data_IF_961130653774
#
_entry.id   IF_961130653774
#
_cell.length_a   1.000
_cell.length_b   1.000
_cell.length_c   1.000
_cell.angle_alpha   90.00
_cell.angle_beta   90.00
_cell.angle_gamma   90.00
#
_symmetry.space_group_name_H-M   'P 1'
#
loop_
_entity.id
_entity.type
_entity.pdbx_description
1 polymer ?
#
# COMPACT_ATOMS: atom_id res chain seq x y z
N UNK A 1 -45.09 41.12 29.42
CA UNK A 1 -45.36 41.15 31.01
C UNK A 1 -46.97 41.25 30.94
N UNK A 2 -47.56 40.58 31.98
CA UNK A 2 -47.21 39.06 32.34
C UNK A 2 -48.87 38.40 31.99
N UNK A 3 -49.46 37.44 32.67
CA UNK A 3 -50.38 36.80 33.02
C UNK A 3 -50.67 35.19 33.00
N UNK A 4 -50.19 34.42 33.47
CA UNK A 4 -50.61 32.92 33.77
C UNK A 4 -51.81 32.70 33.91
N UNK A 5 -52.39 31.85 33.64
CA UNK A 5 -53.50 30.87 34.07
C UNK A 5 -53.51 29.62 33.73
N UNK A 6 -53.41 28.71 34.83
CA UNK A 6 -53.72 27.14 34.47
C UNK A 6 -55.25 27.07 35.95
N UNK A 7 -55.79 26.29 35.37
CA UNK A 7 -55.78 25.14 36.40
C UNK A 7 -56.54 24.12 35.72
N UNK A 8 -55.76 22.93 35.98
CA UNK A 8 -56.44 21.58 36.68
C UNK A 8 -57.41 21.01 35.95
N UNK A 9 -57.46 19.44 35.41
CA UNK A 9 -58.68 18.50 36.25
C UNK A 9 -58.63 17.37 35.11
N UNK A 10 -57.75 16.36 35.76
CA UNK A 10 -58.60 14.54 35.73
C UNK A 10 -57.86 14.24 34.51
N UNK A 11 -58.10 12.84 34.56
CA UNK A 11 -57.87 11.68 35.04
C UNK A 11 -58.41 10.20 34.57
N UNK A 12 -58.08 8.73 34.91
CA UNK A 12 -57.96 7.62 34.22
C UNK A 12 -57.16 6.96 33.70
N UNK A 13 -55.99 5.97 34.26
CA UNK A 13 -56.13 4.61 33.81
C UNK A 13 -56.13 4.16 32.97
N UNK A 14 -55.02 3.71 32.39
CA UNK A 14 -54.52 1.89 32.32
C UNK A 14 -53.09 1.86 31.72
N UNK A 15 -52.51 0.51 32.31
CA UNK A 15 -51.71 0.02 31.98
C UNK A 15 -51.00 -0.06 30.53
N UNK A 16 -49.33 -0.67 30.68
CA UNK A 16 -48.99 -1.65 29.69
C UNK A 16 -48.82 -1.24 28.46
N UNK A 17 -47.13 -0.69 28.61
CA UNK A 17 -46.50 -1.26 27.09
C UNK A 17 -45.10 -1.09 27.60
N UNK A 18 -44.67 -2.50 28.00
CA UNK A 18 -42.69 -2.46 27.24
C UNK A 18 -42.82 -2.84 26.06
N UNK A 19 -41.55 -1.46 25.38
CA UNK A 19 -41.33 -1.66 23.95
C UNK A 19 -39.86 -0.89 23.76
N UNK A 20 -38.99 -1.57 23.70
CA UNK A 20 -37.84 -1.36 22.91
C UNK A 20 -36.75 -0.26 22.65
N UNK A 21 -36.39 -0.27 23.65
CA UNK A 21 -35.12 0.60 24.01
C UNK A 21 -33.87 0.13 23.33
N UNK A 22 -33.63 0.17 22.09
CA UNK A 22 -32.40 -1.25 21.87
C UNK A 22 -32.26 -1.42 20.23
N UNK A 23 -31.63 -0.49 19.18
CA UNK A 23 -31.66 -0.77 18.29
C UNK A 23 -30.95 0.80 17.59
N UNK A 24 -30.68 2.12 17.94
CA UNK A 24 -30.01 3.19 17.75
C UNK A 24 -28.48 3.45 18.19
N UNK A 25 -28.49 2.51 19.09
CA UNK A 25 -27.47 2.67 19.99
C UNK A 25 -26.34 1.85 19.73
N UNK A 26 -26.01 1.08 19.21
CA UNK A 26 -25.37 -0.13 18.48
C UNK A 26 -24.84 0.16 17.38
N UNK A 27 -25.51 1.07 16.36
CA UNK A 27 -24.61 1.27 15.38
C UNK A 27 -24.10 2.82 14.79
N UNK A 28 -24.18 3.33 16.49
CA UNK A 28 -23.66 4.58 16.70
C UNK A 28 -22.01 4.30 17.12
N UNK A 29 -22.05 3.28 18.07
CA UNK A 29 -21.35 2.78 18.78
C UNK A 29 -20.03 2.30 17.64
N UNK A 30 -20.34 2.12 16.50
CA UNK A 30 -19.59 1.29 15.63
C UNK A 30 -18.82 2.00 14.72
N UNK A 31 -19.26 3.35 14.61
CA UNK A 31 -18.84 4.81 13.42
C UNK A 31 -17.65 5.11 14.45
N UNK A 32 -17.50 4.96 15.55
CA UNK A 32 -16.51 5.56 16.69
C UNK A 32 -15.31 5.19 17.23
N UNK A 33 -15.07 3.97 16.61
CA UNK A 33 -14.00 3.13 17.34
C UNK A 33 -12.63 2.97 16.82
N UNK A 34 -12.19 3.84 15.32
CA UNK A 34 -11.24 3.61 14.55
C UNK A 34 -10.91 5.14 14.86
N UNK A 35 -9.18 5.57 15.32
CA UNK A 35 -8.67 6.37 15.38
C UNK A 35 -7.37 6.10 13.90
N UNK A 36 -6.71 7.50 13.21
CA UNK A 36 -5.70 7.07 12.46
C UNK A 36 -4.67 6.55 13.40
N UNK A 37 -3.87 6.14 12.24
CA UNK A 37 -2.64 6.07 12.82
C UNK A 37 -1.08 6.11 11.88
N UNK A 38 -0.33 6.66 12.60
CA UNK A 38 0.80 6.70 11.47
C UNK A 38 1.64 4.64 10.88
N UNK A 39 1.73 5.11 9.36
CA UNK A 39 2.36 3.45 8.95
C UNK A 39 3.10 2.81 9.89
N UNK A 40 2.85 1.34 10.27
CA UNK A 40 3.82 0.88 10.92
C UNK A 40 4.61 0.43 10.14
N UNK A 41 4.12 0.12 8.80
CA UNK A 41 4.87 -0.31 7.95
C UNK A 41 4.95 0.35 6.38
N UNK A 42 6.02 -0.07 6.06
CA UNK A 42 6.23 0.94 4.23
C UNK A 42 6.82 0.14 3.18
N UNK A 43 6.07 0.27 2.54
CA UNK A 43 6.12 -0.43 0.47
C UNK A 43 6.75 0.65 0.02
N UNK A 44 8.40 0.69 0.42
CA UNK A 44 8.87 1.99 0.01
C UNK A 44 9.51 1.88 -1.45
N UNK A 45 10.01 0.75 -2.34
CA UNK A 45 9.86 0.38 -3.51
C UNK A 45 10.13 -0.90 -3.94
N UNK A 46 10.74 -1.37 -5.10
CA UNK A 46 10.66 -0.32 -6.05
C UNK A 46 10.23 0.30 -7.12
N UNK A 47 9.82 1.31 -7.91
CA UNK A 47 9.25 1.33 -9.06
C UNK A 47 9.43 0.09 -10.06
N UNK A 48 8.14 -0.27 -10.30
CA UNK A 48 8.56 -1.57 -11.12
C UNK A 48 8.53 -2.91 -10.39
N UNK A 49 8.99 -2.39 -9.44
CA UNK A 49 9.28 -3.86 -8.88
C UNK A 49 7.87 -5.10 -8.37
N UNK A 50 6.71 -4.46 -8.37
CA UNK A 50 5.30 -5.42 -8.31
C UNK A 50 4.84 -4.21 -7.24
N UNK A 51 5.10 -3.24 -6.07
CA UNK A 51 4.84 -2.84 -4.95
C UNK A 51 3.23 -2.36 -5.08
N UNK A 52 2.37 -2.33 -6.13
CA UNK A 52 0.93 -2.09 -6.33
C UNK A 52 0.53 -3.50 -6.28
N UNK A 53 0.58 -4.53 -6.79
CA UNK A 53 0.34 -6.42 -6.31
C UNK A 53 0.56 -6.46 -4.80
N UNK A 54 1.46 -5.98 -4.61
CA UNK A 54 2.13 -6.76 -3.25
C UNK A 54 0.72 -5.83 -2.06
N UNK A 55 0.30 -4.76 -2.08
CA UNK A 55 -0.26 -3.91 -1.33
C UNK A 55 -1.64 -4.27 -1.86
N UNK A 56 -2.45 -4.56 -2.78
CA UNK A 56 -3.49 -5.01 -3.47
C UNK A 56 -3.60 -6.34 -2.55
N UNK A 57 -2.60 -7.05 -2.49
CA UNK A 57 -2.87 -8.42 -2.03
C UNK A 57 -3.00 -9.04 -0.56
N UNK A 58 -2.12 -7.79 0.09
CA UNK A 58 -2.10 -7.48 1.25
C UNK A 58 -3.47 -7.08 2.20
N UNK A 59 -4.31 -6.12 1.30
CA UNK A 59 -5.40 -5.76 1.53
C UNK A 59 -6.58 -6.88 1.71
N UNK A 60 -6.08 -8.02 1.61
CA UNK A 60 -7.05 -9.04 1.65
C UNK A 60 -7.25 -9.15 3.00
N UNK A 61 -6.06 -9.03 3.89
CA UNK A 61 -6.04 -9.74 4.96
C UNK A 61 -7.04 -8.80 6.37
N UNK A 62 -7.35 -8.86 6.84
CA UNK A 62 -8.65 -8.33 7.41
C UNK A 62 -7.94 -7.17 8.68
N UNK A 63 -6.63 -7.49 8.99
CA UNK A 63 -5.66 -6.49 9.92
C UNK A 63 -4.95 -5.76 9.16
N UNK A 64 -5.00 -5.85 8.11
CA UNK A 64 -4.42 -4.30 6.70
C UNK A 64 -5.11 -3.58 6.69
N UNK A 65 -4.87 -2.21 6.82
CA UNK A 65 -5.38 -1.33 6.12
C UNK A 65 -4.21 -0.38 5.86
N UNK A 66 -5.18 0.19 4.67
CA UNK A 66 -3.75 0.94 3.33
C UNK A 66 -4.19 2.11 3.05
N UNK A 67 -3.37 3.28 2.32
CA UNK A 67 -3.97 3.94 1.86
C UNK A 67 -3.43 3.80 0.21
N UNK A 68 -4.88 4.36 -0.76
CA UNK A 68 -5.06 3.95 -1.88
C UNK A 68 -4.34 4.09 -2.98
N UNK A 69 -4.27 5.68 -2.78
CA UNK A 69 -3.04 6.15 -3.31
C UNK A 69 -1.59 6.23 -2.84
N UNK A 70 -1.09 6.38 -3.58
CA UNK A 70 0.82 6.77 -3.37
C UNK A 70 0.82 8.01 -1.98
N UNK A 71 1.17 8.30 -1.17
CA UNK A 71 1.24 9.77 -0.38
C UNK A 71 2.29 10.51 -0.82
N UNK A 72 3.39 10.08 -1.03
CA UNK A 72 4.62 10.87 -1.71
C UNK A 72 4.54 11.82 -0.29
N UNK A 73 4.65 11.55 0.70
CA UNK A 73 4.91 12.29 1.96
C UNK A 73 6.52 12.85 2.34
N UNK A 74 7.25 11.62 2.28
CA UNK A 74 8.89 11.38 2.90
C UNK A 74 9.53 11.91 1.40
N UNK A 75 8.86 12.35 0.66
CA UNK A 75 9.49 13.00 -0.98
C UNK A 75 9.27 13.62 -1.36
N UNK A 76 8.21 14.52 -1.45
CA UNK A 76 7.30 15.30 -2.45
C UNK A 76 6.73 16.56 -1.65
N UNK A 77 6.14 15.93 -0.15
CA UNK A 77 5.68 16.88 0.71
C UNK A 77 5.20 16.37 1.98
N UNK A 78 6.79 16.48 2.50
CA UNK A 78 7.27 16.71 3.63
C UNK A 78 6.92 18.14 4.57
N UNK A 79 6.65 18.52 4.30
CA UNK A 79 6.58 20.50 4.45
C UNK A 79 5.56 19.84 5.18
N UNK A 80 4.36 19.51 5.01
CA UNK A 80 3.08 18.76 5.46
C UNK A 80 2.69 19.03 6.80
N UNK A 81 4.02 18.20 6.86
CA UNK A 81 4.23 17.93 8.57
C UNK A 81 3.35 16.67 9.00
N UNK A 82 3.23 15.64 9.80
CA UNK A 82 2.78 14.30 10.21
C UNK A 82 1.61 14.22 10.51
N UNK A 83 0.84 15.24 11.28
CA UNK A 83 -0.82 15.80 11.28
C UNK A 83 -1.30 15.77 9.82
N UNK A 84 -0.55 15.69 8.15
CA UNK A 84 -1.34 15.22 7.11
C UNK A 84 -2.10 14.18 7.12
N UNK A 85 -3.53 14.58 7.03
CA UNK A 85 -4.33 13.54 6.76
C UNK A 85 -4.70 12.29 6.58
N UNK A 86 -4.03 11.76 5.62
CA UNK A 86 -3.80 10.85 4.93
C UNK A 86 -3.90 9.39 5.08
N UNK A 87 -4.10 8.84 6.15
CA UNK A 87 -4.05 7.62 6.60
C UNK A 87 -5.43 6.96 7.13
N UNK A 88 -6.01 5.54 6.74
CA UNK A 88 -7.07 5.37 7.07
C UNK A 88 -7.11 5.03 8.52
N UNK A 89 -8.63 5.37 8.89
CA UNK A 89 -9.22 5.07 10.59
C UNK A 89 -8.64 3.34 10.57
N UNK A 90 -8.23 3.18 11.81
CA UNK A 90 -7.64 1.44 12.33
C UNK A 90 -8.17 1.27 13.33
N UNK A 91 -8.56 0.28 13.89
CA UNK A 91 -9.33 -0.74 15.01
C UNK A 91 -7.85 -1.04 15.63
N UNK A 92 -8.21 -1.41 16.73
CA UNK A 92 -6.89 -1.90 17.29
C UNK A 92 -6.52 -3.11 17.15
N UNK A 93 -5.28 -3.82 16.87
CA UNK A 93 -4.96 -5.24 16.43
C UNK A 93 -4.45 -4.55 14.91
N UNK A 94 -4.97 -3.67 13.78
CA UNK A 94 -5.10 -3.30 12.80
C UNK A 94 -3.77 -2.84 12.33
N UNK A 95 -2.83 -3.16 10.91
CA UNK A 95 -1.75 -2.33 10.86
C UNK A 95 -2.32 -1.56 9.76
N UNK A 96 -1.86 0.09 9.58
CA UNK A 96 -1.42 1.01 8.86
C UNK A 96 -0.62 0.95 8.12
N UNK A 97 -0.38 0.96 6.57
CA UNK A 97 0.47 0.60 5.41
C UNK A 97 0.04 1.72 4.69
N UNK A 98 1.28 1.96 3.65
CA UNK A 98 1.18 3.00 2.44
C UNK A 98 2.43 2.36 1.83
N UNK A 99 2.41 3.13 0.37
CA UNK A 99 3.38 2.13 -0.37
C UNK A 99 3.66 3.67 -1.10
N UNK A 100 4.72 4.27 -1.57
CA UNK A 100 5.29 4.83 -2.39
C UNK A 100 6.79 4.63 -2.68
N UNK A 101 6.84 3.66 -4.18
CA UNK A 101 8.01 3.60 -4.64
C UNK A 101 9.00 3.89 -4.78
N UNK A 102 9.20 5.22 -4.85
CA UNK A 102 9.84 6.82 -5.11
C UNK A 102 11.15 6.71 -3.95
N UNK A 103 10.23 6.37 -2.70
CA UNK A 103 10.93 6.62 -1.52
C UNK A 103 12.32 5.75 -1.28
N UNK A 104 12.31 4.26 -1.95
CA UNK A 104 13.65 3.78 -1.88
C UNK A 104 14.82 4.37 -2.61
N UNK A 105 14.87 5.29 -3.23
CA UNK A 105 15.88 6.51 -4.65
C UNK A 105 15.68 8.09 -3.46
N UNK A 106 14.96 8.57 -2.87
CA UNK A 106 15.22 9.22 -2.39
C UNK A 106 15.94 9.42 -1.28
N UNK A 107 17.09 10.56 -1.62
CA UNK A 107 18.12 10.46 -0.24
C UNK A 107 17.48 10.67 1.04
N UNK A 108 16.91 11.25 1.40
CA UNK A 108 16.40 11.70 2.64
C UNK A 108 15.20 11.41 3.10
N UNK A 109 14.53 10.32 2.74
CA UNK A 109 13.53 9.62 2.78
C UNK A 109 13.61 8.42 4.40
N UNK A 110 15.11 8.02 4.46
CA UNK A 110 15.20 6.85 5.45
C UNK A 110 15.44 7.67 6.37
N UNK A 111 16.28 8.78 6.56
CA UNK A 111 15.92 9.86 7.54
C UNK A 111 14.77 10.21 8.23
N UNK A 112 14.12 10.86 7.27
CA UNK A 112 12.76 11.15 7.50
C UNK A 112 11.55 9.78 8.04
N UNK A 113 11.77 8.68 7.76
CA UNK A 113 10.99 7.89 7.84
C UNK A 113 11.54 7.44 8.98
N UNK A 114 13.02 7.08 9.66
CA UNK A 114 13.30 6.79 11.41
C UNK A 114 13.25 7.65 12.02
N UNK A 115 13.19 9.31 11.86
CA UNK A 115 12.60 10.39 12.69
C UNK A 115 10.97 9.98 12.90
N UNK A 116 10.23 9.38 12.31
CA UNK A 116 8.55 9.00 12.27
C UNK A 116 8.36 8.22 13.17
N UNK A 117 9.32 7.03 13.36
CA UNK A 117 8.91 6.22 13.98
C UNK A 117 10.21 5.33 13.95
N UNK A 118 11.12 4.77 14.97
CA UNK A 118 12.06 3.90 14.81
C UNK A 118 11.70 2.63 14.70
N UNK A 119 10.56 2.14 14.83
CA UNK A 119 9.75 0.57 14.61
C UNK A 119 9.66 0.59 13.62
N UNK A 120 9.18 1.56 12.47
CA UNK A 120 9.11 1.04 11.10
C UNK A 120 9.40 0.04 10.33
N UNK A 121 8.69 -0.91 10.13
CA UNK A 121 9.22 -2.02 9.13
C UNK A 121 8.84 -1.52 7.73
N UNK A 122 10.02 -1.70 6.63
CA UNK A 122 10.08 -1.29 5.13
C UNK A 122 10.25 -2.80 4.44
N UNK A 123 9.40 -2.29 3.42
CA UNK A 123 9.21 -3.37 2.76
C UNK A 123 9.84 -2.93 1.22
N UNK A 124 10.79 -3.66 0.22
CA UNK A 124 10.87 -3.79 -0.58
C UNK A 124 10.79 -4.75 -1.78
N UNK A 125 9.62 -4.51 -2.39
CA UNK A 125 9.46 -5.58 -3.99
C UNK A 125 10.58 -5.42 -4.77
N UNK A 126 11.63 -6.01 -5.00
CA UNK A 126 12.38 -5.76 -6.38
C UNK A 126 12.14 -6.78 -7.59
N UNK A 127 12.79 -6.81 -8.43
CA UNK A 127 12.87 -7.26 -9.42
C UNK A 127 14.14 -7.33 -10.14
N UNK A 128 14.29 -8.22 -11.23
CA UNK A 128 15.42 -8.36 -11.94
C UNK A 128 15.86 -7.05 -12.77
N UNK A 129 16.51 -6.23 -12.86
CA UNK A 129 16.92 -4.60 -13.08
C UNK A 129 17.11 -4.46 -14.38
N UNK A 130 16.94 -5.51 -15.28
CA UNK A 130 17.09 -5.10 -16.30
C UNK A 130 15.49 -5.21 -17.20
N UNK A 131 14.95 -6.31 -16.56
CA UNK A 131 13.50 -6.11 -16.54
C UNK A 131 12.16 -4.98 -16.30
N UNK A 132 12.90 -4.77 -15.10
CA UNK A 132 12.73 -3.39 -14.23
C UNK A 132 13.04 -2.28 -14.89
N UNK A 133 13.91 -2.02 -15.52
CA UNK A 133 14.54 -0.92 -16.45
C UNK A 133 13.79 -1.03 -17.67
N UNK A 134 13.88 -1.80 -18.46
CA UNK A 134 12.51 -2.29 -19.89
C UNK A 134 11.31 -1.64 -19.15
N UNK A 135 10.56 -2.07 -18.14
CA UNK A 135 9.14 -1.72 -17.28
C UNK A 135 8.71 -0.23 -17.18
N UNK A 136 9.78 0.25 -16.52
CA UNK A 136 10.18 1.95 -16.37
C UNK A 136 10.23 2.96 -17.82
N UNK A 137 10.25 2.38 -18.58
CA UNK A 137 10.87 2.87 -20.31
C UNK A 137 9.10 2.64 -20.91
N UNK A 138 9.18 1.44 -20.63
CA UNK A 138 7.43 1.22 -21.37
C UNK A 138 6.37 2.05 -20.93
N UNK A 139 6.50 1.89 -19.58
CA UNK A 139 5.19 3.43 -18.73
C UNK A 139 5.79 4.45 -19.05
N UNK A 140 7.00 5.18 -19.45
CA UNK A 140 7.19 6.43 -19.96
C UNK A 140 6.38 6.43 -21.37
N UNK A 141 7.18 5.60 -22.16
CA UNK A 141 6.77 5.56 -23.31
C UNK A 141 5.43 5.51 -23.55
N UNK A 142 4.58 4.40 -22.83
CA UNK A 142 3.17 4.82 -23.02
C UNK A 142 2.30 6.21 -22.47
N UNK A 143 3.05 7.45 -21.81
CA UNK A 143 3.08 8.26 -21.36
C UNK A 143 3.15 9.47 -22.43
N UNK A 144 3.93 9.77 -22.93
CA UNK A 144 5.33 10.61 -23.91
C UNK A 144 5.79 9.26 -25.17
N UNK A 145 5.18 9.25 -26.16
CA UNK A 145 4.84 8.60 -27.35
C UNK A 145 6.54 8.41 -27.82
N UNK A 146 6.85 10.27 -28.11
CA UNK A 146 8.00 10.83 -28.87
C UNK A 146 9.12 10.75 -28.20
N UNK A 147 9.62 9.59 -27.10
CA UNK A 147 11.24 9.56 -26.72
C UNK A 147 11.66 8.39 -27.43
N UNK A 148 13.21 8.65 -27.04
CA UNK A 148 14.05 8.06 -27.89
C UNK A 148 13.88 6.34 -27.68
N UNK A 149 14.77 4.97 -28.72
CA UNK A 149 14.42 3.95 -27.65
C UNK A 149 15.20 3.72 -26.46
N UNK A 150 14.84 2.23 -26.23
CA UNK A 150 15.16 2.19 -25.03
C UNK A 150 17.41 1.98 -25.25
N UNK A 151 17.40 1.40 -26.04
CA UNK A 151 18.70 1.36 -26.55
C UNK A 151 19.34 2.54 -26.53
N UNK A 152 18.69 3.46 -27.19
CA UNK A 152 19.09 4.59 -27.30
C UNK A 152 19.42 5.72 -26.10
N UNK A 153 18.61 5.17 -25.14
CA UNK A 153 18.77 5.74 -23.80
C UNK A 153 20.07 5.03 -22.51
N UNK A 154 19.91 3.80 -22.65
CA UNK A 154 20.69 2.74 -22.61
C UNK A 154 22.18 3.40 -22.29
N UNK A 155 22.94 4.12 -23.37
CA UNK A 155 24.62 4.28 -23.67
C UNK A 155 24.37 6.01 -23.55
N UNK A 156 25.92 6.32 -22.99
CA UNK A 156 25.90 7.45 -22.98
C UNK A 156 27.03 7.03 -23.98
N UNK A 157 27.36 6.31 -24.61
CA UNK A 157 28.77 5.72 -26.05
C UNK A 157 28.04 4.60 -26.07
N UNK A 158 27.48 4.71 -26.91
CA UNK A 158 26.97 2.93 -27.80
C UNK A 158 28.25 1.86 -28.53
N UNK A 159 29.15 2.81 -28.95
CA UNK A 159 30.56 2.26 -29.56
C UNK A 159 31.50 1.89 -28.29
N UNK A 160 31.41 2.10 -27.20
CA UNK A 160 32.42 2.06 -26.57
C UNK A 160 31.66 0.84 -25.52
N UNK A 161 30.35 0.73 -25.18
CA UNK A 161 29.25 0.08 -24.87
C UNK A 161 29.41 0.59 -23.39
N UNK A 162 29.38 1.63 -23.17
CA UNK A 162 29.30 2.83 -21.97
C UNK A 162 28.05 3.24 -21.67
N UNK A 163 27.84 2.58 -20.92
CA UNK A 163 26.14 2.82 -20.17
C UNK A 163 25.90 3.60 -19.34
N UNK A 164 24.60 4.69 -19.40
CA UNK A 164 24.36 5.62 -18.75
C UNK A 164 23.69 5.49 -17.65
N UNK A 165 24.61 5.30 -16.53
CA UNK A 165 24.48 4.82 -15.29
C UNK A 165 23.19 6.44 -14.84
N UNK A 166 23.66 8.00 -15.09
CA UNK A 166 22.80 8.80 -14.67
C UNK A 166 21.43 8.70 -15.08
N UNK A 167 21.01 7.68 -16.34
CA UNK A 167 19.89 7.51 -16.82
C UNK A 167 19.06 6.91 -15.51
N UNK A 168 17.55 7.38 -14.75
CA UNK A 168 16.87 7.05 -13.98
C UNK A 168 16.49 5.20 -14.26
N UNK A 169 16.17 4.92 -15.37
CA UNK A 169 15.94 3.69 -15.24
C UNK A 169 16.41 2.64 -15.28
N UNK A 170 18.53 3.00 -15.46
CA UNK A 170 18.97 2.25 -15.04
C UNK A 170 19.97 2.39 -13.10
N UNK A 171 19.35 3.68 -13.09
CA UNK A 171 19.94 4.58 -11.26
C UNK A 171 19.38 3.46 -10.65
N UNK A 172 17.89 3.57 -10.78
CA UNK A 172 17.18 2.88 -9.92
C UNK A 172 17.23 1.49 -9.55
N UNK A 173 17.88 0.44 -10.72
CA UNK A 173 18.26 -0.98 -10.14
C UNK A 173 19.29 -1.00 -10.11
N UNK A 174 20.16 -0.42 -9.35
CA UNK A 174 21.45 -0.20 -8.77
C UNK A 174 20.94 -0.61 -6.83
N UNK A 175 20.56 -1.86 -7.31
CA UNK A 175 19.41 -1.67 -5.47
C UNK A 175 20.44 -1.72 -4.31
N UNK A 176 21.44 -2.28 -4.26
CA UNK A 176 22.93 -2.14 -3.61
C UNK A 176 23.43 -0.56 -2.51
N UNK A 177 23.18 0.17 -4.11
CA UNK A 177 23.72 1.60 -3.47
C UNK A 177 22.78 2.41 -2.87
N UNK A 178 21.60 2.27 -3.28
CA UNK A 178 20.07 2.39 -2.61
C UNK A 178 20.04 1.88 -0.95
N UNK A 179 19.99 0.33 -0.70
CA UNK A 179 20.24 -0.18 0.63
C UNK A 179 21.32 0.64 0.80
N UNK A 180 22.56 0.87 0.94
CA UNK A 180 23.35 1.33 1.92
C UNK A 180 22.76 2.78 2.39
N UNK A 181 22.32 3.26 1.85
CA UNK A 181 21.63 4.81 2.35
C UNK A 181 20.14 4.42 3.68
N UNK A 182 20.09 3.39 3.33
CA UNK A 182 18.33 3.05 3.88
C UNK A 182 19.47 2.49 5.26
N UNK A 183 20.42 1.46 5.32
CA UNK A 183 21.18 0.90 6.42
C UNK A 183 21.74 1.59 7.26
N UNK A 184 21.95 2.97 7.04
CA UNK A 184 22.41 4.16 8.10
C UNK A 184 21.53 4.15 8.92
N UNK A 185 20.06 4.00 8.51
CA UNK A 185 18.69 4.18 9.67
C UNK A 185 18.22 3.10 10.26
N UNK A 186 18.06 1.98 9.15
CA UNK A 186 17.06 1.03 9.73
C UNK A 186 18.08 -0.01 10.05
N UNK A 187 18.29 -0.79 10.68
CA UNK A 187 18.84 -2.42 10.88
C UNK A 187 18.14 -3.39 9.80
N UNK A 188 19.06 -4.41 9.49
CA UNK A 188 18.39 -5.00 8.48
C UNK A 188 17.20 -6.12 8.24
N UNK A 189 17.16 -6.66 9.64
CA UNK A 189 15.72 -6.74 10.13
C UNK A 189 14.64 -6.39 10.46
N UNK A 190 14.59 -4.63 10.16
CA UNK A 190 13.57 -4.09 9.69
C UNK A 190 13.19 -3.80 8.34
N UNK A 191 14.13 -4.78 7.03
CA UNK A 191 13.68 -4.41 6.11
C UNK A 191 13.48 -5.76 5.27
N UNK A 192 12.26 -6.00 4.73
CA UNK A 192 11.93 -7.52 3.85
C UNK A 192 11.91 -6.80 2.73
N UNK A 193 12.92 -7.79 1.89
CA UNK A 193 13.06 -8.21 0.48
C UNK A 193 11.59 -8.92 -0.39
N UNK A 194 10.80 -8.93 -1.04
CA UNK A 194 9.95 -9.51 -1.63
C UNK A 194 10.18 -10.03 -3.01
N UNK A 195 10.52 -10.88 -3.63
CA UNK A 195 10.68 -11.08 -4.57
C UNK A 195 9.72 -10.84 -5.95
N UNK A 196 9.78 -9.85 -7.33
CA UNK A 196 8.71 -9.38 -7.99
C UNK A 196 8.11 -10.75 -8.81
N UNK A 197 9.35 -11.57 -9.09
CA UNK A 197 9.20 -12.65 -10.34
C UNK A 197 8.46 -13.84 -8.94
N UNK A 198 8.60 -14.29 -8.19
CA UNK A 198 8.10 -14.70 -6.96
C UNK A 198 6.49 -14.44 -6.87
N UNK A 199 6.05 -12.64 -6.46
CA UNK A 199 5.38 -12.53 -6.59
C UNK A 199 4.16 -12.52 -7.45
N UNK A 200 4.66 -13.31 -8.59
CA UNK A 200 3.66 -13.31 -10.30
C UNK A 200 3.70 -14.85 -10.06
N UNK A 201 4.36 -15.86 -9.50
CA UNK A 201 4.54 -17.15 -9.86
C UNK A 201 4.00 -17.89 -8.42
N UNK A 202 4.05 -17.41 -7.37
CA UNK A 202 3.60 -18.32 -6.38
C UNK A 202 3.19 -16.80 -5.45
N UNK A 203 2.47 -16.25 -5.72
CA UNK A 203 2.07 -14.67 -4.54
C UNK A 203 1.79 -15.39 -3.20
N UNK A 204 1.16 -16.73 -2.63
CA UNK A 204 0.81 -16.86 -1.57
C UNK A 204 1.47 -17.30 -0.70
N UNK A 205 2.93 -17.92 -1.49
CA UNK A 205 4.44 -17.86 -0.46
C UNK A 205 5.04 -16.88 -0.77
N UNK A 206 4.92 -16.03 -1.25
CA UNK A 206 5.74 -14.69 -1.15
C UNK A 206 5.11 -13.94 -0.23
N UNK A 207 3.61 -13.71 0.20
CA UNK A 207 2.85 -13.18 0.60
C UNK A 207 2.89 -13.96 2.18
N UNK A 208 3.05 -14.99 2.27
CA UNK A 208 3.33 -15.91 3.28
C UNK A 208 4.14 -15.42 4.40
N UNK A 209 5.49 -15.02 3.46
CA UNK A 209 6.67 -14.36 4.10
C UNK A 209 6.37 -12.61 4.58
N UNK A 210 5.35 -12.24 3.80
CA UNK A 210 5.42 -10.81 4.52
C UNK A 210 4.07 -10.88 5.74
N UNK A 211 2.98 -11.55 5.75
CA UNK A 211 2.70 -11.92 7.20
C UNK A 211 3.46 -12.38 8.10
N UNK A 212 4.21 -13.09 8.17
CA UNK A 212 5.50 -13.36 9.32
C UNK A 212 5.78 -11.84 9.78
N UNK A 213 6.46 -11.54 8.82
CA UNK A 213 7.63 -10.30 9.13
C UNK A 213 6.59 -9.07 9.64
N UNK A 214 5.41 -8.84 8.85
CA UNK A 214 4.30 -8.11 9.53
C UNK A 214 3.84 -8.36 10.80
N UNK A 215 4.33 -9.92 11.62
CA UNK A 215 3.42 -10.06 12.88
C UNK A 215 2.27 -10.12 12.67
N UNK A 216 1.66 -10.66 11.35
CA UNK A 216 -0.10 -11.02 11.23
C UNK A 216 -0.06 -12.58 11.09
N UNK A 217 -1.16 -12.91 11.37
CA UNK A 217 -1.50 -14.28 11.16
C UNK A 217 -1.35 -14.51 9.49
N UNK A 218 -1.20 -15.74 9.31
CA UNK A 218 -1.06 -16.27 7.37
C UNK A 218 -2.58 -16.64 6.81
N UNK A 219 -3.53 -15.90 6.65
CA UNK A 219 -4.57 -15.70 6.39
C UNK A 219 -4.56 -15.54 4.77
N UNK A 220 -3.54 -14.95 4.28
CA UNK A 220 -3.84 -15.34 2.66
C UNK A 220 -3.01 -16.32 2.21
N UNK A 221 -3.83 -17.03 1.44
CA UNK A 221 -3.33 -18.28 0.59
C UNK A 221 -3.49 -18.68 -0.63
N UNK A 222 -2.81 -19.54 -1.19
CA UNK A 222 -3.36 -20.22 -2.46
C UNK A 222 -4.96 -19.70 -3.07
N UNK A 223 -5.65 -20.06 -2.05
CA UNK A 223 -7.36 -20.14 -1.93
C UNK A 223 -7.24 -18.41 -2.70
N UNK A 224 -7.09 -17.53 -2.14
CA UNK A 224 -7.23 -16.26 -2.96
C UNK A 224 -6.84 -15.61 -4.19
N UNK A 225 -6.21 -16.51 -4.69
CA UNK A 225 -5.52 -16.51 -5.98
C UNK A 225 -6.23 -17.02 -7.15
N UNK A 226 -6.38 -16.51 -8.62
CA UNK A 226 -6.45 -17.42 -9.63
C UNK A 226 -5.71 -16.70 -10.32
N UNK A 227 -5.07 -17.20 -11.15
CA UNK A 227 -4.19 -16.78 -12.57
C UNK A 227 -5.33 -16.80 -13.68
N UNK A 228 -4.49 -15.65 -14.25
CA UNK A 228 -5.48 -15.51 -15.38
C UNK A 228 -4.10 -15.77 -16.84
N UNK A 229 -4.46 -16.42 -17.60
CA UNK A 229 -4.23 -16.65 -18.76
C UNK A 229 -3.71 -15.74 -19.68
N UNK A 230 -4.95 -14.93 -19.83
CA UNK A 230 -4.93 -13.73 -21.19
C UNK A 230 -3.93 -12.82 -20.13
N UNK A 231 -4.16 -12.73 -19.23
CA UNK A 231 -3.16 -11.32 -18.47
C UNK A 231 -1.75 -11.68 -18.38
N UNK A 232 -1.25 -13.05 -18.43
CA UNK A 232 -0.47 -13.75 -17.96
C UNK A 232 0.09 -13.07 -16.60
N UNK A 233 -0.74 -12.58 -15.67
CA UNK A 233 -0.56 -12.73 -14.06
C UNK A 233 -1.72 -13.34 -13.37
N UNK A 234 -1.28 -13.36 -11.88
CA UNK A 234 -2.11 -13.65 -10.90
C UNK A 234 -3.47 -12.43 -10.21
N UNK A 235 -4.38 -12.87 -9.83
CA UNK A 235 -5.51 -11.66 -9.92
C UNK A 235 -6.05 -12.35 -8.85
N UNK A 236 -6.91 -11.11 -7.67
CA UNK A 236 -7.71 -12.03 -6.71
C UNK A 236 -9.00 -12.50 -7.16
N UNK A 237 -8.96 -13.81 -6.43
CA UNK A 237 -10.28 -14.28 -6.60
C UNK A 237 -11.13 -13.70 -5.40
N UNK A 238 -12.49 -13.70 -6.12
CA UNK A 238 -13.50 -12.61 -5.19
C UNK A 238 -14.16 -13.76 -3.93
N UNK A 239 -14.69 -13.15 -2.66
CA UNK A 239 -15.54 -14.06 -1.85
C UNK A 239 -16.36 -14.53 -2.95
N UNK A 240 -17.15 -15.85 -2.26
CA UNK A 240 -18.02 -16.01 -2.67
C UNK A 240 -19.56 -15.29 -3.18
N UNK A 241 -20.03 -15.60 -4.00
CA UNK A 241 -21.15 -14.74 -4.78
C UNK A 241 -21.08 -13.44 -5.48
N UNK A 242 -19.77 -13.00 -6.24
CA UNK A 242 -19.62 -12.08 -7.08
C UNK A 242 -18.94 -12.44 -8.48
N UNK A 243 -19.36 -12.25 -9.20
CA UNK A 243 -19.10 -13.05 -11.24
C UNK A 243 -17.82 -12.70 -11.52
N UNK A 244 -16.59 -11.69 -11.07
CA UNK A 244 -15.97 -11.61 -11.74
C UNK A 244 -14.56 -11.47 -10.74
N UNK A 245 -13.12 -12.08 -10.89
CA UNK A 245 -12.06 -12.02 -10.46
C UNK A 245 -11.82 -10.19 -10.25
N UNK A 246 -11.08 -9.95 -9.25
CA UNK A 246 -10.05 -8.99 -9.22
C UNK A 246 -8.69 -8.91 -9.94
N UNK A 247 -8.17 -8.52 -10.95
CA UNK A 247 -6.92 -8.51 -11.67
C UNK A 247 -6.47 -6.74 -11.35
N UNK A 248 -5.58 -6.64 -11.51
CA UNK A 248 -4.87 -5.35 -11.80
C UNK A 248 -5.42 -4.50 -13.38
N UNK A 249 -5.04 -3.36 -13.04
CA UNK A 249 -5.69 -2.67 -14.34
C UNK A 249 -4.47 -2.88 -15.81
N UNK A 250 -4.70 -2.56 -16.89
CA UNK A 250 -4.28 -2.67 -17.90
C UNK A 250 -2.69 -2.32 -18.15
N UNK A 251 -2.17 -1.32 -16.96
CA UNK A 251 -1.08 -0.84 -17.04
C UNK A 251 -0.34 -1.18 -15.90
N UNK A 252 -0.44 -3.07 -15.61
CA UNK A 252 0.02 -3.30 -14.20
C UNK A 252 0.46 -4.98 -14.80
N UNK A 253 1.05 -5.24 -14.57
CA UNK A 253 1.71 -6.52 -15.05
C UNK A 253 1.50 -6.60 -16.44
N UNK A 254 2.97 -6.37 -16.89
CA UNK A 254 3.57 -6.22 -18.41
C UNK A 254 5.05 -7.12 -18.50
N UNK A 255 4.98 -8.10 -19.33
CA UNK A 255 6.08 -8.38 -19.18
C UNK A 255 6.93 -7.72 -20.54
#
# INVERSE_FOLDING_TARGET
APGEEMPAGGGGNRAGGSGGGGTAGTLTLLLGEGTKRLPQAIIIGVKKGGTRALLEFLRVHPDVRAVGAEPHFFDRNYERGLAWDLMPRTLEGQITMEKTPSYFVTKEAPARISSMAKGTKLIVVVRDPVTRAISDYTQTLSKKPDIPTFESLTFKNRTTGLIDTSWSAIQIGIYAKHLENWLLYFPIGQILFVSGERLISDPAGELGRVQDFLGLKRIITDKHFYFNKTKGFPCLKKAEGSSKPHCLGKTKGRT
#
